data_IF_192794915618
#
_entry.id   IF_192794915618
#
_cell.length_a   1.000
_cell.length_b   1.000
_cell.length_c   1.000
_cell.angle_alpha   90.00
_cell.angle_beta   90.00
_cell.angle_gamma   90.00
#
_symmetry.space_group_name_H-M   'P 1'
#
loop_
_entity.id
_entity.type
_entity.pdbx_description
1 polymer ?
#
# COMPACT_ATOMS: atom_id res chain seq x y z
N UNK A 1 26.47 29.87 17.78
CA UNK A 1 25.11 30.35 17.63
C UNK A 1 24.41 30.45 16.63
N UNK A 2 24.66 30.71 15.34
CA UNK A 2 23.88 30.31 13.88
C UNK A 2 23.99 28.58 13.28
N UNK A 3 25.51 28.19 13.65
CA UNK A 3 25.91 26.79 13.53
C UNK A 3 25.08 25.69 14.08
N UNK A 4 24.68 25.82 15.37
CA UNK A 4 23.87 25.30 16.59
C UNK A 4 22.62 25.34 16.24
N UNK A 5 22.00 26.22 15.61
CA UNK A 5 20.35 25.99 15.44
C UNK A 5 20.53 25.64 14.02
N UNK A 6 21.83 25.67 13.36
CA UNK A 6 21.27 24.62 11.71
C UNK A 6 21.18 23.35 12.08
N UNK A 7 22.17 23.12 13.35
CA UNK A 7 22.10 21.87 13.13
C UNK A 7 21.37 21.44 13.90
N UNK A 8 20.50 21.70 14.75
CA UNK A 8 19.49 21.16 15.49
C UNK A 8 18.33 20.88 14.74
N UNK A 9 18.07 22.04 13.55
CA UNK A 9 16.86 21.91 12.57
C UNK A 9 17.12 20.45 11.72
N UNK A 10 18.09 20.20 11.13
CA UNK A 10 18.62 18.73 10.88
C UNK A 10 18.40 17.93 11.04
N UNK A 11 18.93 17.75 12.72
CA UNK A 11 18.95 16.98 13.52
C UNK A 11 17.21 16.45 13.65
N UNK A 12 16.38 17.17 14.38
CA UNK A 12 14.66 17.46 14.68
C UNK A 12 14.21 16.90 13.37
N UNK A 13 14.48 17.66 11.69
CA UNK A 13 13.86 16.99 11.07
C UNK A 13 14.14 15.52 10.68
N UNK A 14 15.56 14.91 10.42
CA UNK A 14 15.93 13.75 10.59
C UNK A 14 15.27 12.81 11.54
N UNK A 15 15.35 12.78 12.74
CA UNK A 15 14.42 12.36 13.85
C UNK A 15 13.25 12.52 13.40
N UNK A 16 12.64 13.16 12.91
CA UNK A 16 10.47 13.29 12.96
C UNK A 16 10.90 12.17 11.38
N UNK A 17 11.92 12.08 10.22
CA UNK A 17 11.30 11.51 8.90
C UNK A 17 11.83 9.83 9.35
N UNK A 18 12.55 9.80 10.65
CA UNK A 18 12.71 7.79 10.92
C UNK A 18 11.61 7.56 11.54
N UNK A 19 11.22 8.60 12.67
CA UNK A 19 9.55 8.08 13.42
C UNK A 19 8.66 7.65 12.28
N UNK A 20 8.44 8.69 11.35
CA UNK A 20 7.59 8.51 10.69
C UNK A 20 7.73 7.24 9.46
N UNK A 21 9.02 7.08 9.17
CA UNK A 21 9.37 5.34 8.10
C UNK A 21 9.11 4.53 9.14
N UNK A 22 9.69 4.62 10.48
CA UNK A 22 9.71 3.52 11.34
C UNK A 22 8.03 2.95 11.93
N UNK A 23 7.60 3.95 12.21
CA UNK A 23 5.80 3.81 12.29
C UNK A 23 5.31 2.96 10.92
N UNK A 24 6.13 3.19 10.05
CA UNK A 24 5.45 2.50 8.34
C UNK A 24 6.12 2.01 7.80
N UNK A 25 6.60 0.66 8.70
CA UNK A 25 7.65 -0.05 8.20
C UNK A 25 7.24 -1.19 7.16
N UNK A 26 5.96 -1.21 7.22
CA UNK A 26 5.42 -2.15 6.25
C UNK A 26 4.96 -1.50 4.89
N UNK A 27 4.55 -0.35 5.43
CA UNK A 27 4.11 0.51 3.39
C UNK A 27 5.59 0.59 3.18
N UNK A 28 6.48 0.86 3.62
CA UNK A 28 7.68 1.07 3.36
C UNK A 28 8.56 -0.40 2.33
N UNK A 29 8.72 -1.31 2.96
CA UNK A 29 8.93 -2.44 2.70
C UNK A 29 8.08 -2.97 1.18
N UNK A 30 6.49 -2.36 1.44
CA UNK A 30 5.51 -2.72 0.20
C UNK A 30 6.00 -2.10 -0.78
N UNK A 31 6.66 -0.48 -1.05
CA UNK A 31 7.13 0.56 -1.86
C UNK A 31 8.32 0.08 -2.19
N UNK A 32 9.43 -0.37 -1.11
CA UNK A 32 10.50 -1.26 -1.76
C UNK A 32 10.21 -2.29 -3.38
N UNK A 33 9.51 -3.24 -2.72
CA UNK A 33 9.11 -4.10 -3.40
C UNK A 33 8.31 -3.57 -4.43
N UNK A 34 7.38 -3.01 -4.57
CA UNK A 34 6.78 -1.88 -5.59
C UNK A 34 7.55 -1.82 -6.72
N UNK A 35 8.77 -0.75 -6.22
CA UNK A 35 9.35 -0.25 -7.32
C UNK A 35 10.40 -1.15 -8.00
N UNK A 36 10.65 -2.64 -6.78
CA UNK A 36 11.53 -3.74 -7.97
C UNK A 36 10.50 -4.15 -9.11
N UNK A 37 9.08 -4.44 -8.34
CA UNK A 37 8.39 -5.09 -10.07
C UNK A 37 8.22 -3.75 -10.98
N UNK A 38 8.06 -2.62 -10.63
CA UNK A 38 7.69 -1.72 -11.82
C UNK A 38 8.15 -0.75 -11.91
N UNK A 39 9.37 -0.72 -11.48
CA UNK A 39 10.71 0.61 -11.87
C UNK A 39 9.83 2.11 -11.51
N UNK A 40 9.10 2.59 -11.60
CA UNK A 40 7.95 3.36 -11.11
C UNK A 40 6.70 2.94 -10.35
N UNK A 41 6.60 4.48 -9.90
CA UNK A 41 5.27 4.28 -8.97
C UNK A 41 4.38 5.43 -9.39
N UNK A 42 2.97 5.23 -9.83
CA UNK A 42 2.01 6.29 -9.74
C UNK A 42 1.38 6.58 -8.30
N UNK A 43 0.23 7.57 -8.46
CA UNK A 43 -0.49 8.12 -7.16
C UNK A 43 -1.34 6.86 -6.67
N UNK A 44 -2.15 6.32 -7.31
CA UNK A 44 -3.15 5.31 -7.31
C UNK A 44 -2.36 3.95 -6.79
N UNK A 45 -1.21 3.71 -7.12
CA UNK A 45 -0.63 2.70 -6.22
C UNK A 45 0.14 2.60 -5.42
N UNK A 46 0.92 4.18 -4.73
CA UNK A 46 1.46 4.82 -3.41
C UNK A 46 -0.17 4.94 -2.53
N UNK A 47 -1.36 5.14 -3.49
CA UNK A 47 -2.81 5.29 -2.36
C UNK A 47 -2.67 3.51 -2.09
N UNK A 48 -2.88 3.11 -2.92
CA UNK A 48 -3.31 1.58 -2.45
C UNK A 48 -1.98 0.86 -1.34
N UNK A 49 -0.67 1.27 -1.17
CA UNK A 49 -0.02 0.77 -0.60
C UNK A 49 -0.08 1.76 0.75
N UNK A 50 -0.12 2.95 0.85
CA UNK A 50 -0.99 3.57 2.15
C UNK A 50 -1.77 3.20 2.58
N UNK A 51 -2.86 2.64 2.00
CA UNK A 51 -4.53 1.98 2.89
C UNK A 51 -3.61 0.47 3.45
N UNK A 52 -2.17 -0.13 2.96
CA UNK A 52 -2.14 -1.36 3.68
C UNK A 52 -2.44 -2.22 2.25
N UNK A 53 -2.66 -1.67 1.15
CA UNK A 53 -2.77 -2.93 0.30
C UNK A 53 -1.68 -3.29 -0.77
N UNK A 54 -1.65 -4.55 -1.57
CA UNK A 54 -0.69 -4.17 -2.66
C UNK A 54 -1.10 -3.58 -3.67
N UNK A 55 -0.06 -2.94 -4.26
CA UNK A 55 -0.20 -1.81 -5.74
C UNK A 55 -0.73 -2.93 -6.57
N UNK A 56 -1.51 -2.19 -7.44
CA UNK A 56 -2.49 -2.55 -8.77
C UNK A 56 -1.30 -1.93 -10.01
N UNK A 57 -1.12 -3.30 -10.73
CA UNK A 57 -0.55 -2.82 -11.94
C UNK A 57 0.00 -1.91 -12.42
N UNK A 58 0.69 -0.89 -13.58
CA UNK A 58 0.74 0.18 -14.00
C UNK A 58 -0.35 0.00 -14.96
N UNK A 59 -1.21 1.91 -14.90
CA UNK A 59 -1.67 1.62 -15.96
C UNK A 59 -2.88 1.47 -16.16
N UNK A 60 -3.44 0.53 -15.05
CA UNK A 60 -4.82 0.58 -14.92
C UNK A 60 -5.43 1.74 -13.94
N UNK A 61 -6.02 2.65 -14.66
CA UNK A 61 -6.77 3.21 -14.38
C UNK A 61 -8.30 2.47 -13.95
N UNK A 62 -9.22 3.29 -12.93
CA UNK A 62 -9.74 2.80 -12.38
C UNK A 62 -11.35 2.35 -13.18
N UNK A 63 -11.27 1.30 -13.51
CA UNK A 63 -12.79 0.83 -14.54
C UNK A 63 -13.26 -0.62 -13.19
N UNK A 64 -13.39 -0.34 -11.61
CA UNK A 64 -13.93 -1.28 -11.06
C UNK A 64 -14.84 -0.37 -10.39
N UNK A 65 -15.81 0.08 -10.44
CA UNK A 65 -17.16 -0.16 -9.87
C UNK A 65 -17.32 -1.61 -9.29
N UNK A 66 -17.68 -1.81 -8.36
CA UNK A 66 -18.46 -3.01 -7.16
C UNK A 66 -18.08 -4.27 -8.15
N UNK A 67 -16.88 -4.99 -7.28
CA UNK A 67 -17.30 -6.50 -7.30
C UNK A 67 -17.24 -6.21 -5.70
N UNK A 68 -18.42 -6.54 -4.79
CA UNK A 68 -19.30 -7.07 -4.29
C UNK A 68 -18.76 -8.57 -3.94
N UNK A 69 -18.13 -8.85 -2.40
CA UNK A 69 -17.50 -10.43 -2.37
C UNK A 69 -19.15 -10.76 -2.25
N UNK A 70 -19.80 -11.90 -2.85
CA UNK A 70 -20.91 -12.95 -2.71
C UNK A 70 -20.05 -14.23 -2.89
N UNK A 71 -19.29 -14.67 -1.66
CA UNK A 71 -19.01 -15.96 -1.46
C UNK A 71 -19.77 -16.58 -0.91
N UNK A 72 -20.58 -18.34 -1.63
CA UNK A 72 -21.14 -19.03 -1.96
C UNK A 72 -22.86 -18.78 -0.31
N UNK A 73 -23.55 -20.18 -0.68
CA UNK A 73 -23.54 -21.26 -1.01
C UNK A 73 -24.43 -22.13 -1.84
N UNK A 74 -24.09 -23.03 -2.19
CA UNK A 74 -24.92 -24.41 -2.28
C UNK A 74 -25.82 -24.46 -3.36
N UNK A 75 -25.82 -24.96 -4.75
CA UNK A 75 -26.58 -26.26 -5.43
C UNK A 75 -25.84 -27.33 -5.68
N UNK A 76 -25.81 -28.51 -4.47
CA UNK A 76 -25.16 -29.63 -4.81
C UNK A 76 -26.59 -30.64 -5.29
N UNK A 77 -26.55 -30.64 -6.70
CA UNK A 77 -27.19 -32.00 -7.21
C UNK A 77 -27.14 -33.39 -6.47
N UNK A 78 -28.21 -33.89 -6.35
CA UNK A 78 -28.89 -35.08 -4.98
C UNK A 78 -29.81 -35.72 -6.13
N UNK A 79 -29.21 -36.66 -6.92
CA UNK A 79 -29.64 -37.88 -7.57
C UNK A 79 -30.77 -38.71 -7.00
N UNK A 80 -32.11 -38.86 -6.89
CA UNK A 80 -32.84 -40.72 -6.76
C UNK A 80 -32.86 -40.57 -5.48
N UNK A 81 -34.37 -40.94 -5.44
CA UNK A 81 -34.81 -41.74 -4.63
C UNK A 81 -36.87 -41.52 -4.40
N UNK A 82 -37.43 -42.60 -5.34
CA UNK A 82 -38.59 -43.17 -4.89
C UNK A 82 -39.05 -44.00 -6.39
#
# INVERSE_FOLDING_TARGET
RVDEEIKKIISECYERAEEILSKNLDQLHNMANSLMEYETLDENQINDIMAGAKPRAPGTEDDTEGKMKNKDPSVGDAAEQN
#
